data_IF_664812900921
#
_entry.id   IF_664812900921
#
_cell.length_a   1.000
_cell.length_b   1.000
_cell.length_c   1.000
_cell.angle_alpha   90.00
_cell.angle_beta   90.00
_cell.angle_gamma   90.00
#
_symmetry.space_group_name_H-M   'P 1'
#
loop_
_entity.id
_entity.type
_entity.pdbx_description
1 polymer ?
#
# COMPACT_ATOMS: atom_id res chain seq x y z
N UNK A 1 3.43 -15.27 9.81
CA UNK A 1 2.14 -14.64 9.34
C UNK A 1 3.62 -12.91 9.51
N UNK A 2 2.75 -11.31 8.36
CA UNK A 2 3.79 -11.05 8.99
C UNK A 2 2.70 -10.02 9.78
N UNK A 3 3.44 -9.02 10.48
CA UNK A 3 2.79 -8.14 11.14
C UNK A 3 1.66 -7.21 11.37
N UNK A 4 1.62 -6.91 9.80
CA UNK A 4 0.46 -5.99 9.38
C UNK A 4 -0.86 -6.90 9.70
N UNK A 5 -0.86 -8.22 9.80
CA UNK A 5 -2.06 -8.62 10.36
C UNK A 5 -2.55 -8.65 12.20
N UNK A 6 -1.79 -8.37 12.72
CA UNK A 6 -1.09 -8.36 14.06
C UNK A 6 -0.95 -6.80 15.11
N UNK A 7 -1.04 -6.03 14.38
CA UNK A 7 -1.12 -4.81 14.63
C UNK A 7 -1.86 -4.68 15.77
N UNK A 8 -3.10 -5.31 16.07
CA UNK A 8 -3.85 -5.03 17.81
C UNK A 8 -2.90 -5.78 18.88
N UNK A 9 -2.15 -6.70 18.66
CA UNK A 9 -1.17 -6.82 19.50
C UNK A 9 -0.10 -6.19 20.35
N UNK A 10 0.09 -5.16 19.62
CA UNK A 10 0.64 -4.28 20.40
C UNK A 10 0.16 -3.02 21.15
N UNK A 11 -1.06 -2.88 21.21
CA UNK A 11 -2.29 -2.30 21.81
C UNK A 11 -1.89 -0.72 21.59
N UNK A 12 -1.08 -0.20 23.24
CA UNK A 12 -1.02 1.18 23.08
C UNK A 12 0.12 1.88 23.05
N UNK A 13 1.47 1.00 22.61
CA UNK A 13 2.45 1.39 22.11
C UNK A 13 2.76 1.87 20.73
N UNK A 14 3.28 3.07 20.96
CA UNK A 14 3.45 4.29 19.77
C UNK A 14 3.86 3.53 18.32
N UNK A 15 3.27 3.63 17.41
CA UNK A 15 3.63 2.86 16.25
C UNK A 15 4.06 3.80 15.11
N UNK A 16 3.64 5.01 15.18
CA UNK A 16 3.92 6.36 14.23
C UNK A 16 3.75 7.44 14.90
N UNK A 17 4.54 8.38 14.29
CA UNK A 17 4.79 9.49 14.82
C UNK A 17 4.98 10.83 13.47
N UNK A 18 4.31 11.86 13.48
CA UNK A 18 3.42 12.79 12.42
C UNK A 18 3.86 13.85 13.08
N UNK A 19 4.95 14.64 12.91
CA UNK A 19 5.76 15.98 13.99
C UNK A 19 5.48 16.10 15.61
N UNK A 20 4.61 16.48 15.67
CA UNK A 20 4.39 16.27 17.21
C UNK A 20 3.60 15.02 17.99
N UNK A 21 2.58 14.48 17.26
CA UNK A 21 1.57 13.48 17.17
C UNK A 21 2.11 12.11 17.06
N UNK A 22 1.42 11.18 18.04
CA UNK A 22 1.68 10.03 18.14
C UNK A 22 0.96 9.45 18.15
N UNK A 23 0.95 7.96 17.13
CA UNK A 23 -0.35 7.59 17.03
C UNK A 23 0.11 5.96 17.67
N UNK A 24 -0.80 5.52 18.40
CA UNK A 24 -0.83 3.97 18.72
C UNK A 24 -0.76 2.81 18.34
N UNK A 25 -0.53 2.17 17.69
CA UNK A 25 -1.05 0.67 17.50
C UNK A 25 -2.41 0.56 17.29
N UNK A 26 -3.50 0.51 18.13
CA UNK A 26 -4.43 0.22 18.19
C UNK A 26 -5.52 1.23 17.11
N UNK A 27 -4.83 2.39 16.75
CA UNK A 27 -5.17 2.90 15.82
C UNK A 27 -5.03 3.01 14.60
N UNK A 28 -3.83 2.45 14.09
CA UNK A 28 -4.00 2.23 12.54
C UNK A 28 -4.36 0.77 12.59
N UNK A 29 -4.33 0.04 13.47
CA UNK A 29 -5.16 -1.00 13.23
C UNK A 29 -6.66 -0.94 12.86
N UNK A 30 -7.38 -0.05 13.57
CA UNK A 30 -9.20 0.31 13.16
C UNK A 30 -9.02 1.30 11.99
N UNK A 31 -7.88 2.30 11.73
CA UNK A 31 -8.37 2.34 10.42
C UNK A 31 -7.47 1.41 8.99
N UNK A 32 -6.80 0.75 9.35
CA UNK A 32 -6.37 -0.07 8.57
C UNK A 32 -7.84 -0.87 7.72
N UNK A 33 -8.67 -1.47 9.28
CA UNK A 33 -10.25 -2.13 8.89
C UNK A 33 -11.21 -1.37 8.33
N UNK A 34 -11.07 0.02 8.75
CA UNK A 34 -11.80 0.86 7.80
C UNK A 34 -11.63 1.01 6.57
N UNK A 35 -10.19 1.06 6.43
CA UNK A 35 -9.73 1.14 4.61
C UNK A 35 -10.07 -0.17 3.78
N UNK A 36 -10.26 -1.70 4.06
CA UNK A 36 -10.06 -2.39 3.59
C UNK A 36 -11.84 -2.59 3.41
N UNK A 37 -12.49 -2.02 4.38
CA UNK A 37 -14.25 -2.23 4.24
C UNK A 37 -14.08 -1.53 2.55
N UNK A 38 -13.92 -0.47 2.04
CA UNK A 38 -13.68 0.37 1.08
C UNK A 38 -13.35 -0.74 -0.15
N UNK A 39 -12.39 -1.71 -0.07
CA UNK A 39 -11.69 -2.71 -1.13
C UNK A 39 -12.77 -3.95 -1.13
N UNK A 40 -13.34 -4.62 -2.75
CA UNK A 40 -13.31 -5.38 -2.90
C UNK A 40 -13.25 -6.61 -2.15
N UNK A 41 -13.61 -7.37 -1.57
CA UNK A 41 -13.57 -8.70 -0.80
C UNK A 41 -12.27 -9.69 -1.69
N UNK A 42 -11.81 -9.66 -2.87
CA UNK A 42 -11.30 -10.06 -3.70
C UNK A 42 -10.00 -9.33 -4.37
N UNK A 43 -8.95 -9.90 -4.05
CA UNK A 43 -7.53 -8.99 -4.99
C UNK A 43 -7.94 -7.94 -5.80
N UNK A 44 -8.03 -6.50 -5.73
CA UNK A 44 -7.38 -5.88 -6.96
C UNK A 44 -6.00 -4.91 -6.80
N UNK A 45 -5.62 -4.32 -7.62
CA UNK A 45 -3.76 -3.33 -7.80
C UNK A 45 -4.53 -2.11 -6.89
N UNK A 46 -4.05 -1.85 -6.12
CA UNK A 46 -3.87 -0.79 -5.53
C UNK A 46 -2.74 0.05 -5.86
N UNK A 47 -2.25 1.35 -6.17
CA UNK A 47 -1.71 2.47 -6.56
C UNK A 47 -1.90 3.16 -5.28
N UNK A 48 -0.56 3.65 -4.64
CA UNK A 48 -0.76 3.96 -3.20
C UNK A 48 0.67 5.33 -3.61
N UNK A 49 0.32 6.70 -3.30
CA UNK A 49 1.06 7.76 -3.55
C UNK A 49 1.93 7.51 -1.73
N UNK A 50 3.06 6.92 -1.96
CA UNK A 50 4.09 7.39 -0.69
C UNK A 50 4.39 8.13 -0.64
N UNK A 51 4.06 8.43 0.62
CA UNK A 51 4.65 9.67 1.53
C UNK A 51 4.57 9.29 3.16
N UNK A 52 5.55 9.94 3.86
CA UNK A 52 5.73 9.87 5.08
C UNK A 52 4.41 10.60 5.93
N UNK A 53 3.27 9.90 5.46
CA UNK A 53 1.84 10.28 6.37
C UNK A 53 0.85 9.08 6.72
N UNK A 54 0.10 9.68 7.83
CA UNK A 54 -0.40 8.46 8.30
C UNK A 54 -1.26 7.54 7.54
N UNK A 55 -1.87 8.16 6.94
CA UNK A 55 -2.82 7.57 6.12
C UNK A 55 -2.23 6.60 4.52
N UNK A 56 -0.91 7.25 4.44
CA UNK A 56 -0.28 6.50 2.90
C UNK A 56 -0.02 5.40 3.74
N UNK A 57 0.57 5.38 4.72
CA UNK A 57 0.81 3.81 5.82
C UNK A 57 -0.19 3.14 6.04
N UNK A 58 -1.33 3.73 6.57
CA UNK A 58 -2.47 2.96 6.62
C UNK A 58 -3.48 2.16 5.27
N UNK A 59 -3.09 3.16 4.31
CA UNK A 59 -3.52 2.38 2.78
C UNK A 59 -2.37 1.11 2.64
N UNK A 60 -1.42 1.84 2.82
CA UNK A 60 -0.49 0.12 2.50
C UNK A 60 -0.81 -0.52 3.47
N UNK A 61 -0.50 -0.57 4.85
CA UNK A 61 -1.00 -1.72 5.32
C UNK A 61 -2.62 -2.52 5.92
N UNK A 62 -3.53 -1.66 5.19
CA UNK A 62 -4.84 -2.31 5.05
C UNK A 62 -4.68 -3.04 3.81
N UNK A 63 -4.11 -2.48 2.54
CA UNK A 63 -4.28 -3.19 1.89
C UNK A 63 -3.18 -4.96 1.78
N UNK A 64 -2.24 -4.88 2.30
CA UNK A 64 -1.68 -6.00 2.94
C UNK A 64 -2.36 -6.61 3.43
N UNK A 65 -3.11 -6.07 4.50
CA UNK A 65 -3.78 -6.98 5.15
C UNK A 65 -5.29 -7.95 4.95
N UNK A 66 -5.41 -7.00 3.74
CA UNK A 66 -6.74 -7.18 3.17
C UNK A 66 -5.85 -8.70 1.48
N UNK A 67 -5.17 -8.80 1.19
CA UNK A 67 -4.40 -9.02 0.45
C UNK A 67 -4.54 -8.46 -0.80
N UNK A 68 -4.93 -7.28 -1.10
CA UNK A 68 -4.68 -6.31 -2.22
C UNK A 68 -2.80 -5.99 -2.56
N UNK A 69 -2.64 -6.41 -3.93
CA UNK A 69 -1.12 -6.18 -4.03
C UNK A 69 -0.79 -4.46 -4.40
N UNK A 70 -0.02 -3.91 -3.90
CA UNK A 70 0.64 -2.40 -4.12
C UNK A 70 1.08 -2.43 -5.06
N UNK A 71 0.92 -1.03 -5.30
CA UNK A 71 1.95 -0.48 -6.26
C UNK A 71 2.43 0.84 -5.41
N UNK A 72 3.96 1.17 -4.96
CA UNK A 72 4.29 2.46 -4.60
C UNK A 72 4.90 3.38 -5.62
N UNK A 73 4.35 4.76 -5.17
CA UNK A 73 4.17 5.87 -6.28
C UNK A 73 4.88 6.64 -5.74
N UNK A 74 5.88 7.50 -6.05
CA UNK A 74 6.07 8.78 -5.40
C UNK A 74 5.56 10.22 -6.07
N UNK A 75 5.48 11.23 -5.74
CA UNK A 75 5.09 12.39 -6.49
C UNK A 75 5.19 12.26 -7.73
N UNK A 76 6.11 12.64 -8.50
CA UNK A 76 6.94 12.08 -9.60
C UNK A 76 6.15 11.23 -10.72
N UNK A 77 6.40 10.04 -10.02
CA UNK A 77 5.61 8.91 -10.72
C UNK A 77 4.15 8.74 -11.01
N UNK A 78 3.59 9.59 -10.06
CA UNK A 78 1.65 10.13 -10.38
C UNK A 78 2.06 10.87 -11.25
N UNK A 79 2.47 12.14 -11.25
CA UNK A 79 2.46 13.26 -12.60
C UNK A 79 2.69 12.87 -13.42
N UNK A 80 3.82 12.17 -13.27
CA UNK A 80 4.52 11.35 -14.79
C UNK A 80 3.24 10.78 -15.78
N UNK A 81 2.81 9.45 -14.70
CA UNK A 81 1.65 8.76 -14.79
C UNK A 81 1.96 7.46 -16.30
N UNK A 82 3.48 7.22 -16.18
CA UNK A 82 3.71 5.79 -17.20
C UNK A 82 3.02 4.81 -16.67
N UNK A 83 3.83 4.42 -15.38
CA UNK A 83 2.98 3.77 -14.24
C UNK A 83 2.03 2.90 -14.03
N UNK A 84 0.84 4.31 -13.82
CA UNK A 84 -0.59 4.32 -13.88
C UNK A 84 -0.75 3.24 -14.97
N UNK A 85 -0.31 4.46 -15.98
CA UNK A 85 -0.92 4.10 -17.51
C UNK A 85 -0.83 2.49 -18.12
N UNK A 86 0.70 2.22 -17.53
CA UNK A 86 1.18 0.72 -18.15
C UNK A 86 0.29 -0.38 -17.88
N UNK A 87 0.13 -0.16 -15.99
CA UNK A 87 0.17 -1.47 -15.10
C UNK A 87 -1.28 -0.93 -15.12
N UNK A 88 -2.44 -0.10 -15.12
CA UNK A 88 -3.93 0.06 -14.87
C UNK A 88 -3.89 -0.23 -13.66
N UNK A 89 -3.56 0.67 -12.20
CA UNK A 89 -4.14 -0.02 -11.37
C UNK A 89 -5.82 -0.02 -10.98
N UNK A 90 -6.59 -0.71 -10.61
CA UNK A 90 -7.85 -1.27 -10.04
C UNK A 90 -8.31 0.51 -9.37
N UNK A 91 -7.53 0.88 -8.20
CA UNK A 91 -7.61 1.61 -7.50
C UNK A 91 -5.94 2.76 -7.27
N UNK A 92 -6.45 3.70 -6.72
CA UNK A 92 -5.49 5.11 -6.59
C UNK A 92 -5.96 5.74 -5.28
N UNK A 93 -4.57 5.67 -4.22
CA UNK A 93 -4.85 6.36 -3.25
C UNK A 93 -3.81 7.47 -3.38
N UNK A 94 -4.20 8.61 -2.96
CA UNK A 94 -3.36 10.02 -3.56
C UNK A 94 -4.11 11.34 -2.87
N UNK A 95 -2.93 11.82 -2.14
CA UNK A 95 -3.56 13.35 -1.72
C UNK A 95 -4.00 14.49 -2.80
N UNK A 96 -4.76 14.81 -3.01
CA UNK A 96 -5.49 15.73 -3.96
C UNK A 96 -6.24 16.81 -2.86
N UNK A 97 -6.44 17.90 -3.47
CA UNK A 97 -7.10 19.26 -2.70
C UNK A 97 -7.49 19.14 -1.19
N UNK A 98 -6.29 18.60 -1.22
CA UNK A 98 -6.28 18.97 0.65
C UNK A 98 -6.96 17.80 1.18
N UNK A 99 -7.02 16.87 0.77
CA UNK A 99 -7.56 15.25 1.30
C UNK A 99 -7.17 14.17 0.97
N UNK A 100 -7.28 12.88 1.47
CA UNK A 100 -6.75 11.75 0.77
C UNK A 100 -8.03 10.91 -0.15
N UNK A 101 -7.80 10.81 -1.31
CA UNK A 101 -8.64 10.41 -1.94
C UNK A 101 -8.51 8.93 -2.25
N UNK A 102 -9.52 7.92 -2.57
CA UNK A 102 -9.39 6.33 -3.12
C UNK A 102 -10.05 6.84 -4.20
N UNK A 103 -9.39 6.17 -5.84
CA UNK A 103 -10.20 6.84 -6.39
C UNK A 103 -10.39 5.52 -7.66
N UNK A 104 -11.38 4.84 -7.81
CA UNK A 104 -11.97 3.41 -8.78
C UNK A 104 -11.37 4.29 -10.17
N UNK A 105 -10.33 2.81 -10.70
CA UNK A 105 -10.14 3.11 -12.01
C UNK A 105 -10.13 2.18 -13.00
N UNK A 106 -9.96 0.90 -12.28
CA UNK A 106 -10.55 -0.13 -12.99
C UNK A 106 -11.11 -0.98 -12.14
N UNK A 107 -11.18 -2.40 -13.07
CA UNK A 107 -12.03 -3.34 -12.42
C UNK A 107 -11.48 -4.65 -12.86
N UNK A 108 -10.17 -5.08 -12.10
CA UNK A 108 -9.15 -6.55 -12.57
C UNK A 108 -10.88 -7.81 -11.99
N UNK A 109 -10.55 -8.72 -12.67
CA UNK A 109 -11.30 -9.99 -12.13
C UNK A 109 -10.90 -10.76 -11.15
N UNK A 110 -11.42 -10.88 -10.25
CA UNK A 110 -10.83 -11.93 -8.89
C UNK A 110 -9.66 -12.43 -9.12
N UNK A 111 -9.43 -13.21 -10.06
CA UNK A 111 -8.01 -14.17 -10.34
C UNK A 111 -7.15 -13.51 -10.98
N UNK A 112 -7.03 -11.97 -10.95
CA UNK A 112 -6.03 -11.34 -12.23
C UNK A 112 -4.82 -11.62 -11.26
N UNK A 113 -4.70 -11.71 -10.17
CA UNK A 113 -3.45 -12.02 -8.83
C UNK A 113 -3.09 -12.75 -8.84
N UNK A 114 -1.58 -13.35 -8.48
CA UNK A 114 -1.58 -14.64 -7.58
C UNK A 114 -1.71 -13.96 -5.79
N UNK A 115 -1.64 -15.00 -5.36
CA UNK A 115 -2.14 -15.02 -3.81
C UNK A 115 -0.42 -14.57 -3.26
N UNK A 116 0.72 -14.97 -3.79
CA UNK A 116 1.67 -14.27 -2.86
C UNK A 116 2.26 -12.75 -3.43
N UNK A 117 1.77 -12.54 -4.73
CA UNK A 117 2.10 -11.03 -4.88
C UNK A 117 1.34 -10.10 -3.62
N UNK A 118 2.41 -9.14 -3.31
CA UNK A 118 2.27 -8.19 -1.79
C UNK A 118 2.99 -7.07 -2.65
N UNK A 119 3.59 -6.40 -3.03
CA UNK A 119 4.17 -5.28 -3.16
C UNK A 119 4.71 -4.72 -4.64
N UNK A 120 4.57 -4.19 -5.30
CA UNK A 120 5.67 -3.61 -6.65
C UNK A 120 6.31 -2.41 -6.87
N UNK A 121 7.12 -2.25 -6.56
CA UNK A 121 8.13 -0.94 -6.22
C UNK A 121 8.87 -1.06 -8.07
N UNK A 122 8.73 0.42 -8.43
CA UNK A 122 9.66 0.80 -9.58
C UNK A 122 11.10 1.04 -9.01
N UNK A 123 11.94 0.33 -10.26
CA UNK A 123 13.33 1.03 -9.58
C UNK A 123 13.97 2.48 -10.71
N UNK A 124 14.73 2.86 -10.61
CA UNK A 124 15.28 3.74 -11.24
C UNK A 124 15.82 2.95 -12.49
N UNK A 125 15.15 2.55 -13.66
CA UNK A 125 15.28 2.49 -14.35
C UNK A 125 15.46 3.90 -16.00
N UNK A 126 16.96 4.07 -16.06
CA UNK A 126 17.18 5.06 -17.01
C UNK A 126 16.86 4.68 -18.18
N UNK A 127 16.24 3.56 -18.77
CA UNK A 127 16.13 3.11 -20.18
C UNK A 127 14.99 2.13 -20.19
N UNK A 128 13.85 2.69 -21.10
CA UNK A 128 12.63 2.13 -21.26
C UNK A 128 11.34 2.19 -21.01
N UNK A 129 10.39 1.66 -20.84
CA UNK A 129 9.05 1.54 -20.28
C UNK A 129 9.55 0.95 -18.91
N UNK A 130 8.84 2.00 -17.61
CA UNK A 130 8.92 1.48 -16.46
C UNK A 130 8.74 -0.07 -15.60
N UNK A 131 9.66 -0.48 -15.31
CA UNK A 131 9.36 -1.82 -14.56
C UNK A 131 9.43 -2.26 -13.03
N UNK A 132 8.19 -2.82 -12.75
CA UNK A 132 8.10 -3.18 -11.56
C UNK A 132 8.51 -4.35 -10.98
N UNK A 133 9.84 -4.19 -9.85
CA UNK A 133 9.63 -5.48 -9.24
C UNK A 133 9.05 -6.03 -8.52
N UNK A 134 8.59 -7.59 -8.59
CA UNK A 134 7.55 -8.33 -7.34
C UNK A 134 8.24 -8.74 -6.27
N UNK A 135 7.54 -8.17 -5.22
CA UNK A 135 7.74 -8.68 -3.97
C UNK A 135 6.38 -9.60 -3.33
N UNK A 136 6.63 -10.41 -2.84
CA UNK A 136 6.15 -11.23 -2.45
C UNK A 136 5.54 -10.79 -0.89
N UNK A 137 4.75 -11.46 -0.27
CA UNK A 137 4.08 -11.22 1.28
C UNK A 137 5.70 -12.37 2.09
N UNK A 138 6.25 -13.12 1.29
CA UNK A 138 7.46 -13.78 2.28
C UNK A 138 8.42 -12.87 2.18
N UNK A 139 8.83 -12.46 0.87
CA UNK A 139 9.77 -11.34 0.84
C UNK A 139 9.80 -10.23 1.54
N UNK A 140 8.71 -9.47 2.20
CA UNK A 140 8.98 -8.24 3.12
C UNK A 140 8.96 -9.05 4.42
N UNK A 141 8.22 -9.94 4.59
CA UNK A 141 8.57 -10.87 6.36
C UNK A 141 9.83 -11.02 6.63
N UNK A 142 10.15 -11.67 5.65
CA UNK A 142 11.85 -12.06 5.84
C UNK A 142 12.75 -10.93 5.44
N UNK A 143 12.71 -9.53 4.98
CA UNK A 143 13.20 -8.43 5.04
C UNK A 143 12.71 -7.87 6.62
N UNK A 144 11.86 -7.59 7.12
CA UNK A 144 11.55 -6.66 8.19
C UNK A 144 12.10 -7.39 8.95
N UNK A 145 12.17 -9.09 9.43
CA UNK A 145 12.81 -9.72 10.21
C UNK A 145 14.48 -9.47 10.44
N UNK A 146 15.54 -9.29 8.95
CA UNK A 146 16.39 -9.23 8.94
C UNK A 146 16.97 -8.24 9.84
N UNK A 147 16.31 -6.89 9.47
CA UNK A 147 16.70 -5.66 10.12
C UNK A 147 16.51 -5.06 11.15
N UNK A 148 15.70 -5.91 12.12
CA UNK A 148 15.40 -5.78 13.18
C UNK A 148 16.28 -6.61 14.15
#
# INVERSE_FOLDING_TARGET
MGFWRELEVFGNAVALEEGQHSVTYREPATLCDRFSDKLPAFRQLVAIQACNRVDAIVAYLACLRSGHPVILLNDESISDGRILSIYQPDWLVSYRDGDWRLDQRGQSPPSAFTDELAVLLSTSGTTGAPKLVKLSHENLDANARAIL
#
